data_IF_152773338730
#
_entry.id   IF_152773338730
#
_cell.length_a   1.000
_cell.length_b   1.000
_cell.length_c   1.000
_cell.angle_alpha   90.00
_cell.angle_beta   90.00
_cell.angle_gamma   90.00
#
_symmetry.space_group_name_H-M   'P 1'
#
loop_
_entity.id
_entity.type
_entity.pdbx_description
1 polymer ?
#
# COMPACT_ATOMS: atom_id res chain seq x y z
N UNK A 1 4.90 6.89 25.41
CA UNK A 1 4.50 7.13 24.39
C UNK A 1 3.20 6.54 23.81
N UNK A 2 2.54 7.50 23.14
CA UNK A 2 1.27 6.93 22.79
C UNK A 2 0.91 6.55 21.72
N UNK A 3 1.16 5.47 21.00
CA UNK A 3 0.71 5.05 20.32
C UNK A 3 -1.08 5.44 19.48
N UNK A 4 -1.07 5.39 17.78
CA UNK A 4 -2.42 5.28 17.85
C UNK A 4 -3.12 4.66 18.06
N UNK A 5 -3.06 2.81 18.25
CA UNK A 5 -3.66 2.48 18.34
C UNK A 5 -5.56 1.94 17.98
N UNK A 6 -5.48 2.36 16.83
CA UNK A 6 -6.38 2.01 16.31
C UNK A 6 -6.34 1.88 14.85
N UNK A 7 -6.99 1.06 13.63
CA UNK A 7 -6.82 0.82 12.27
C UNK A 7 -6.36 1.98 11.63
N UNK A 8 -5.64 1.74 10.94
CA UNK A 8 -5.44 2.65 9.99
C UNK A 8 -5.73 2.66 8.45
N UNK A 9 -6.29 3.58 7.74
CA UNK A 9 -6.55 3.31 6.54
C UNK A 9 -5.37 4.33 5.49
N UNK A 10 -5.87 4.18 4.07
CA UNK A 10 -4.99 4.58 3.25
C UNK A 10 -5.18 6.45 3.16
N UNK A 11 -4.51 7.34 2.81
CA UNK A 11 -4.37 8.60 2.85
C UNK A 11 -3.69 9.02 1.07
N UNK A 12 -4.08 10.10 0.42
CA UNK A 12 -3.77 10.55 -0.77
C UNK A 12 -4.95 11.48 -1.30
N UNK A 13 -4.93 11.92 -2.81
CA UNK A 13 -5.74 11.95 -3.53
C UNK A 13 -7.18 11.16 -3.86
N UNK A 14 -8.38 11.54 -3.98
CA UNK A 14 -9.15 10.47 -3.86
C UNK A 14 -9.39 10.12 -5.37
N UNK A 15 -8.84 11.06 -5.94
CA UNK A 15 -9.17 10.75 -8.09
C UNK A 15 -7.73 10.44 -7.92
N UNK A 16 -6.98 9.89 -7.69
CA UNK A 16 -5.20 9.34 -7.68
C UNK A 16 -5.77 8.41 -9.25
N UNK A 17 -4.92 8.50 -10.42
CA UNK A 17 -4.46 7.21 -10.92
C UNK A 17 -3.94 6.49 -10.65
N UNK A 18 -2.73 6.42 -9.46
CA UNK A 18 -2.34 5.87 -9.15
C UNK A 18 -2.40 5.36 -7.71
N UNK A 19 -2.38 4.02 -7.18
CA UNK A 19 -2.47 3.17 -5.77
C UNK A 19 -0.99 2.53 -5.71
N UNK A 20 -1.09 2.77 -4.79
CA UNK A 20 0.50 1.91 -3.93
C UNK A 20 -0.40 1.03 -2.75
N UNK A 21 0.44 -0.30 -2.98
CA UNK A 21 -0.59 -1.35 -1.68
C UNK A 21 0.53 -1.70 -1.31
N UNK A 22 0.75 -1.57 0.70
CA UNK A 22 1.40 -2.35 1.38
C UNK A 22 1.35 -3.43 2.09
N UNK A 23 1.74 -3.86 3.05
CA UNK A 23 1.39 -5.01 3.46
C UNK A 23 0.54 -4.87 4.86
N UNK A 24 0.58 -3.91 5.51
CA UNK A 24 0.55 -3.49 7.39
C UNK A 24 1.53 -1.88 7.97
N UNK A 25 0.76 -1.11 8.38
CA UNK A 25 1.28 -0.24 9.04
C UNK A 25 2.18 -0.81 9.58
N UNK A 26 3.56 -0.37 9.60
CA UNK A 26 4.54 -0.72 10.53
C UNK A 26 4.41 -0.22 12.30
N UNK A 27 4.56 -1.06 13.14
CA UNK A 27 4.54 -0.87 14.29
C UNK A 27 4.83 0.60 14.99
N UNK A 28 6.62 1.01 14.76
CA UNK A 28 7.04 2.12 15.53
C UNK A 28 6.77 2.97 14.14
N UNK A 29 6.20 2.70 13.12
CA UNK A 29 6.13 4.02 12.09
C UNK A 29 4.59 4.02 12.18
N UNK A 30 4.25 3.77 11.01
CA UNK A 30 2.54 4.06 11.04
C UNK A 30 1.49 3.65 12.18
N UNK A 31 1.71 2.59 12.84
CA UNK A 31 1.01 2.00 14.29
C UNK A 31 1.36 3.61 15.63
N UNK A 32 2.55 3.81 15.02
CA UNK A 32 2.70 5.08 16.27
C UNK A 32 2.15 6.75 15.64
N UNK A 33 2.27 6.79 14.71
CA UNK A 33 2.07 7.88 13.71
C UNK A 33 0.77 8.43 13.53
N UNK A 34 -0.18 7.49 13.04
CA UNK A 34 -1.77 6.72 12.66
C UNK A 34 -1.72 7.53 11.35
N UNK A 35 -0.53 7.18 10.30
CA UNK A 35 -0.08 7.31 9.19
C UNK A 35 0.16 6.13 8.77
N UNK A 36 0.08 5.31 7.81
CA UNK A 36 1.20 4.79 6.84
C UNK A 36 2.18 5.61 6.20
N UNK A 37 3.25 4.45 6.21
CA UNK A 37 4.46 4.69 5.35
C UNK A 37 5.08 6.06 6.18
N UNK A 38 4.99 6.33 7.83
CA UNK A 38 5.48 7.26 8.32
C UNK A 38 6.39 6.85 9.48
N UNK A 39 7.48 8.15 9.57
CA UNK A 39 8.21 7.63 10.69
C UNK A 39 9.31 6.41 10.57
N UNK A 40 8.98 5.85 9.43
CA UNK A 40 10.50 4.79 9.66
C UNK A 40 10.80 4.94 8.60
N UNK A 41 12.28 3.97 8.27
CA UNK A 41 13.48 3.64 7.60
C UNK A 41 12.51 3.49 5.88
N UNK A 42 11.31 2.97 5.93
CA UNK A 42 10.85 2.44 4.37
C UNK A 42 10.00 4.05 3.90
N UNK A 43 9.76 4.54 4.85
CA UNK A 43 9.23 5.89 4.52
C UNK A 43 9.97 6.64 4.11
N UNK A 44 11.19 6.90 4.65
CA UNK A 44 12.10 7.81 4.27
C UNK A 44 12.58 7.34 2.11
N UNK A 45 12.62 6.19 2.35
CA UNK A 45 12.82 5.64 1.31
C UNK A 45 12.30 6.04 0.10
N UNK A 46 11.27 5.56 0.36
CA UNK A 46 9.90 5.41 -0.35
C UNK A 46 9.13 7.27 -1.10
N UNK A 47 9.80 7.94 0.23
CA UNK A 47 9.17 9.14 -0.01
C UNK A 47 10.21 10.14 -0.58
N UNK A 48 11.30 9.84 -0.52
CA UNK A 48 12.48 10.43 -1.31
C UNK A 48 12.56 10.19 -2.72
N UNK A 49 12.07 9.05 -3.12
CA UNK A 49 11.23 8.29 -4.18
C UNK A 49 10.53 9.51 -5.49
N UNK A 50 9.27 9.45 -4.11
CA UNK A 50 7.80 9.79 -4.75
C UNK A 50 8.32 11.55 -5.26
N UNK A 51 8.79 12.09 -3.99
CA UNK A 51 9.21 13.39 -4.38
C UNK A 51 9.71 13.60 -5.62
N UNK A 52 11.38 12.51 -5.47
CA UNK A 52 11.70 13.27 -7.18
C UNK A 52 10.89 12.80 -8.22
N UNK A 53 9.86 12.02 -8.03
CA UNK A 53 9.24 11.87 -9.73
C UNK A 53 7.54 12.57 -9.49
N UNK A 54 7.98 13.34 -8.51
CA UNK A 54 6.50 14.56 -8.46
C UNK A 54 5.31 14.21 -7.98
N UNK A 55 5.19 12.99 -7.39
CA UNK A 55 3.81 12.45 -6.95
C UNK A 55 3.75 12.64 -4.85
N UNK A 56 5.02 13.16 -4.35
CA UNK A 56 4.86 13.76 -3.36
C UNK A 56 5.52 15.18 -3.39
N UNK A 57 5.23 16.49 -2.25
CA UNK A 57 5.40 17.57 -2.23
C UNK A 57 6.95 17.68 -1.18
N UNK A 58 6.92 16.74 -0.67
CA UNK A 58 8.55 16.77 0.02
C UNK A 58 8.77 15.27 0.25
N UNK A 59 10.19 15.05 0.62
CA UNK A 59 10.63 13.68 0.72
C UNK A 59 10.97 13.15 1.85
N UNK A 60 10.17 13.58 2.98
CA UNK A 60 9.78 12.97 4.15
C UNK A 60 8.26 12.96 4.47
N UNK A 61 8.44 11.79 5.42
CA UNK A 61 6.71 11.48 5.84
C UNK A 61 7.40 10.75 7.23
N UNK A 62 7.14 11.72 8.59
CA UNK A 62 7.59 12.26 9.70
C UNK A 62 6.30 12.10 10.75
N UNK A 63 5.31 12.54 10.86
CA UNK A 63 4.23 12.75 11.26
C UNK A 63 2.71 12.54 10.42
N UNK A 64 1.44 12.89 11.24
CA UNK A 64 0.41 12.96 10.60
C UNK A 64 0.01 13.88 9.78
N UNK A 65 0.42 15.15 10.63
CA UNK A 65 0.57 16.54 10.48
C UNK A 65 1.30 17.94 9.76
N UNK A 66 2.59 16.58 9.54
CA UNK A 66 3.80 17.72 8.80
C UNK A 66 3.26 17.91 7.86
N UNK A 67 2.05 18.17 6.91
CA UNK A 67 2.15 19.07 5.47
C UNK A 67 2.13 18.10 4.37
N UNK A 68 2.50 16.74 4.46
CA UNK A 68 2.68 15.97 3.04
C UNK A 68 1.23 15.43 2.54
N UNK A 69 2.00 15.83 1.10
CA UNK A 69 0.62 15.89 0.38
C UNK A 69 0.85 14.90 -0.73
N UNK A 70 0.25 14.12 -1.32
CA UNK A 70 0.48 13.13 -1.96
C UNK A 70 -0.54 13.62 -3.73
N UNK A 71 0.41 13.89 -4.77
CA UNK A 71 -0.17 14.76 -5.56
C UNK A 71 -0.59 13.09 -6.93
N UNK A 72 -1.82 13.36 -6.76
CA UNK A 72 -2.28 11.71 -8.21
C UNK A 72 -2.34 10.89 -7.66
N UNK A 73 -1.63 10.20 -6.64
CA UNK A 73 -1.46 9.62 -5.72
C UNK A 73 -2.23 8.78 -5.02
N UNK A 74 -2.50 7.47 -4.11
CA UNK A 74 -3.23 7.06 -3.19
C UNK A 74 -2.41 5.97 -2.45
N UNK A 75 -2.10 5.82 -0.91
CA UNK A 75 -1.05 4.78 -0.44
C UNK A 75 -1.99 4.34 0.73
N UNK A 76 -2.10 3.24 0.55
CA UNK A 76 -2.80 2.22 1.16
C UNK A 76 -1.89 0.68 1.82
N UNK A 77 -2.83 0.03 2.58
CA UNK A 77 -2.07 -1.70 2.84
C UNK A 77 -2.66 -2.45 3.01
N UNK A 78 -2.75 -3.64 2.76
CA UNK A 78 -3.41 -4.62 2.59
C UNK A 78 -4.02 -5.06 4.13
N UNK A 79 -3.56 -4.66 5.38
CA UNK A 79 -4.08 -4.65 6.60
C UNK A 79 -3.92 -3.63 7.14
N UNK A 80 -5.06 -3.24 8.03
CA UNK A 80 -5.15 -1.82 9.07
C UNK A 80 -4.26 -1.54 10.11
N UNK A 81 -3.79 -2.88 10.65
CA UNK A 81 -3.44 -2.99 11.97
C UNK A 81 -2.47 -3.65 11.60
N UNK A 82 -1.45 -3.74 12.71
CA UNK A 82 -0.21 -4.20 12.50
C UNK A 82 -0.23 -5.79 13.01
N UNK A 83 0.45 -6.70 11.79
CA UNK A 83 0.15 -7.74 12.75
C UNK A 83 1.71 -8.22 13.39
N UNK A 84 0.96 -9.37 14.23
CA UNK A 84 2.10 -9.89 15.25
C UNK A 84 3.12 -10.31 14.73
N UNK A 85 4.67 -9.94 15.13
CA UNK A 85 5.79 -10.08 14.31
C UNK A 85 5.64 -9.87 13.20
N UNK A 86 5.12 -8.94 12.55
CA UNK A 86 5.16 -8.55 10.89
C UNK A 86 4.83 -9.41 9.75
N UNK A 87 4.05 -10.67 10.67
CA UNK A 87 3.72 -11.34 10.03
C UNK A 87 2.13 -12.21 10.04
N UNK A 88 1.40 -12.01 8.65
CA UNK A 88 -0.14 -11.94 9.13
C UNK A 88 -0.19 -13.12 9.16
N UNK A 89 -1.59 -13.37 9.78
CA UNK A 89 -1.93 -14.70 9.60
C UNK A 89 -3.14 -14.91 8.43
N UNK A 90 -3.45 -16.01 8.17
CA UNK A 90 -4.77 -15.92 7.17
C UNK A 90 -6.11 -15.29 7.52
N UNK A 91 -6.05 -15.47 8.92
CA UNK A 91 -7.26 -14.69 9.26
C UNK A 91 -7.30 -13.48 9.44
N UNK A 92 -6.25 -13.02 9.74
CA UNK A 92 -6.27 -11.31 9.51
C UNK A 92 -5.85 -11.14 8.34
N UNK A 93 -5.45 -11.34 7.16
CA UNK A 93 -5.55 -11.07 6.15
C UNK A 93 -7.19 -11.18 5.49
N UNK A 94 -8.07 -12.36 5.75
CA UNK A 94 -9.31 -12.13 5.57
C UNK A 94 -10.18 -11.54 6.22
N UNK A 95 -9.90 -11.32 7.26
CA UNK A 95 -10.74 -10.11 8.09
C UNK A 95 -10.71 -8.43 7.87
N UNK A 96 -9.06 -8.50 7.49
CA UNK A 96 -8.85 -6.99 7.17
C UNK A 96 -9.41 -7.00 5.60
N UNK A 97 -9.34 -8.05 4.65
CA UNK A 97 -9.84 -7.90 3.30
C UNK A 97 -11.10 -6.91 3.13
N UNK A 98 -11.98 -6.96 4.07
CA UNK A 98 -13.28 -6.01 3.65
C UNK A 98 -12.65 -4.50 3.61
N UNK A 99 -12.05 -4.36 4.54
CA UNK A 99 -11.86 -3.05 4.69
C UNK A 99 -10.89 -2.19 3.30
N UNK A 100 -10.47 -3.37 3.02
CA UNK A 100 -9.23 -3.32 1.82
C UNK A 100 -10.31 -3.07 0.29
N UNK A 101 -10.98 -3.77 0.38
CA UNK A 101 -12.08 -3.79 -0.82
C UNK A 101 -13.09 -2.01 -0.47
N UNK A 102 -13.78 -2.01 0.40
CA UNK A 102 -13.98 -0.67 0.19
C UNK A 102 -13.34 0.56 -0.01
N UNK A 103 -12.13 0.44 0.28
CA UNK A 103 -10.99 1.39 0.16
C UNK A 103 -10.52 1.63 -1.30
N UNK A 104 -10.69 0.66 -2.18
CA UNK A 104 -10.00 0.20 -3.70
C UNK A 104 -11.59 0.72 -4.12
N UNK A 105 -12.78 0.05 -3.27
CA UNK A 105 -14.17 0.24 -4.39
C UNK A 105 -14.29 2.07 -4.47
N UNK A 106 -14.02 2.64 -2.96
CA UNK A 106 -14.10 3.69 -2.96
C UNK A 106 -13.05 4.78 -3.94
N UNK A 107 -11.64 4.46 -4.87
CA UNK A 107 -10.88 5.26 -5.58
C UNK A 107 -11.22 4.74 -6.81
N UNK A 108 -12.46 5.59 -7.51
CA UNK A 108 -12.99 5.28 -8.69
C UNK A 108 -11.57 5.62 -10.49
N UNK A 109 -10.88 6.47 -9.98
CA UNK A 109 -10.16 6.66 -11.03
C UNK A 109 -8.84 6.10 -11.13
N UNK A 110 -8.71 5.21 -10.31
CA UNK A 110 -7.42 4.22 -10.55
C UNK A 110 -6.85 3.26 -12.09
N UNK A 111 -6.06 3.81 -12.34
CA UNK A 111 -5.36 2.88 -13.31
C UNK A 111 -3.91 2.40 -13.68
N UNK A 112 -3.47 2.38 -12.49
CA UNK A 112 -2.47 1.75 -12.41
C UNK A 112 -2.40 1.63 -10.56
N UNK A 113 -1.90 0.59 -10.58
CA UNK A 113 -1.49 -0.27 -8.89
C UNK A 113 -0.34 -0.71 -8.96
N UNK A 114 0.50 -0.29 -7.89
CA UNK A 114 1.61 -0.42 -7.59
C UNK A 114 2.07 -1.28 -6.70
N UNK A 115 2.29 -2.75 -6.12
CA UNK A 115 1.87 -2.97 -4.97
C UNK A 115 3.23 -3.42 -4.43
N UNK A 116 3.80 -2.96 -3.53
CA UNK A 116 5.12 -3.23 -2.60
C UNK A 116 4.89 -4.53 -1.75
N UNK A 117 5.49 -5.63 -2.18
CA UNK A 117 5.32 -7.06 -1.92
C UNK A 117 4.19 -7.61 -2.26
N UNK A 118 5.05 -9.14 -1.99
CA UNK A 118 4.19 -9.90 -2.29
C UNK A 118 2.72 -9.68 -1.77
N UNK A 119 2.41 -9.75 -0.79
CA UNK A 119 1.42 -9.26 0.67
C UNK A 119 0.37 -8.57 -0.01
N UNK A 120 1.12 -7.52 -0.59
CA UNK A 120 -0.01 -5.92 -1.02
C UNK A 120 -0.37 -6.49 -2.67
N UNK A 121 0.75 -7.40 -3.23
CA UNK A 121 0.13 -7.54 -4.71
C UNK A 121 -0.44 -9.20 -4.59
N UNK A 122 -0.91 -9.85 -3.75
CA UNK A 122 -1.68 -10.87 -3.13
C UNK A 122 -3.41 -10.38 -2.93
N UNK A 123 -3.20 -9.36 -2.15
CA UNK A 123 -3.78 -8.54 -1.65
C UNK A 123 -4.87 -8.25 -2.95
N UNK A 124 -4.25 -7.54 -3.66
CA UNK A 124 -5.09 -6.90 -5.22
C UNK A 124 -5.29 -8.03 -6.07
N UNK A 125 -4.71 -8.98 -6.48
CA UNK A 125 -5.26 -10.36 -6.98
C UNK A 125 -6.49 -10.96 -6.52
N UNK A 126 -6.19 -11.17 -5.39
CA UNK A 126 -7.59 -11.38 -4.62
C UNK A 126 -8.88 -10.25 -4.74
N UNK A 127 -8.54 -9.28 -4.71
CA UNK A 127 -9.60 -8.73 -4.80
C UNK A 127 -10.61 -8.01 -6.24
N UNK A 128 -9.67 -8.79 -7.27
CA UNK A 128 -10.08 -9.27 -8.73
C UNK A 128 -10.68 -10.24 -8.47
N UNK A 129 -9.98 -11.26 -8.23
CA UNK A 129 -11.32 -12.34 -8.15
C UNK A 129 -12.00 -12.90 -7.51
N UNK A 130 -12.38 -12.10 -6.69
CA UNK A 130 -14.10 -11.40 -6.74
C UNK A 130 -14.76 -11.12 -7.70
N UNK A 131 -14.35 -10.50 -8.43
CA UNK A 131 -15.19 -9.90 -9.45
C UNK A 131 -14.69 -10.42 -10.80
N UNK A 132 -14.15 -11.07 -10.99
CA UNK A 132 -13.54 -11.79 -12.34
C UNK A 132 -13.07 -13.43 -12.12
N UNK A 133 -13.17 -13.89 -12.75
CA UNK A 133 -12.42 -15.73 -12.90
C UNK A 133 -11.23 -15.13 -13.54
N UNK A 134 -10.34 -14.99 -12.83
CA UNK A 134 -8.85 -15.18 -13.08
C UNK A 134 -8.20 -16.02 -11.60
N UNK A 135 -7.10 -16.35 -12.35
CA UNK A 135 -6.07 -18.16 -11.21
C UNK A 135 -4.93 -17.03 -10.91
N UNK A 136 -4.67 -17.30 -9.94
CA UNK A 136 -3.31 -16.75 -9.54
C UNK A 136 -2.08 -17.00 -10.17
N UNK A 137 -1.97 -18.23 -10.43
CA UNK A 137 -1.36 -18.49 -11.41
C UNK A 137 -0.27 -17.23 -12.34
N UNK A 138 -1.45 -16.74 -13.17
CA UNK A 138 -1.31 -15.66 -14.67
C UNK A 138 -1.01 -14.14 -13.61
N UNK A 139 -0.80 -13.94 -12.18
CA UNK A 139 -0.71 -12.81 -11.83
C UNK A 139 0.78 -13.07 -10.49
N UNK A 140 1.77 -13.68 -10.96
CA UNK A 140 2.76 -14.04 -10.79
C UNK A 140 3.83 -12.75 -9.97
N UNK A 141 4.24 -12.05 -8.64
CA UNK A 141 4.26 -12.01 -7.87
C UNK A 141 5.69 -11.77 -8.08
N UNK A 142 6.67 -10.50 -9.02
CA UNK A 142 7.69 -10.62 -9.04
C UNK A 142 8.26 -8.86 -9.35
N UNK A 143 9.54 -8.80 -8.45
CA UNK A 143 10.15 -7.13 -8.90
C UNK A 143 10.21 -6.45 -10.61
N UNK A 144 9.28 -5.67 -10.18
CA UNK A 144 9.40 -4.95 -12.17
C UNK A 144 8.49 -6.17 -12.71
N UNK A 145 7.40 -6.96 -11.96
CA UNK A 145 6.13 -7.59 -13.39
C UNK A 145 5.66 -6.29 -13.53
N UNK A 146 4.94 -6.48 -14.38
CA UNK A 146 3.70 -5.79 -15.00
C UNK A 146 2.03 -6.63 -15.62
N UNK A 147 1.36 -6.56 -15.08
CA UNK A 147 0.26 -7.32 -15.87
C UNK A 147 -0.68 -6.35 -15.92
N UNK A 148 -1.60 -6.85 -16.97
CA UNK A 148 -2.45 -6.19 -17.47
C UNK A 148 -4.31 -7.03 -16.67
N UNK A 149 -4.96 -6.24 -16.09
CA UNK A 149 -5.90 -6.42 -15.10
C UNK A 149 -7.20 -6.36 -16.16
N UNK A 150 -8.23 -7.49 -15.62
CA UNK A 150 -9.64 -7.77 -16.62
C UNK A 150 -10.14 -6.26 -17.02
N UNK A 151 -9.60 -5.15 -16.05
CA UNK A 151 -10.50 -3.96 -15.94
C UNK A 151 -9.66 -2.99 -17.35
N UNK A 152 -8.57 -4.03 -17.47
CA UNK A 152 -7.60 -2.82 -18.29
C UNK A 152 -6.86 -1.65 -17.67
N UNK A 153 -6.57 -2.18 -15.59
CA UNK A 153 -5.58 -1.27 -14.99
C UNK A 153 -4.73 -2.31 -15.35
N UNK A 154 -3.14 -1.29 -14.80
CA UNK A 154 -2.07 -2.01 -15.07
C UNK A 154 -2.02 -2.71 -12.95
N UNK A 155 -1.18 -3.87 -13.08
CA UNK A 155 -0.56 -4.43 -11.92
C UNK A 155 0.65 -4.37 -12.02
N UNK A 156 1.15 -3.77 -10.93
CA UNK A 156 3.18 -3.58 -10.71
C UNK A 156 3.75 -4.11 -9.77
N UNK A 157 4.29 -5.33 -9.71
CA UNK A 157 4.99 -5.61 -8.54
C UNK A 157 6.14 -4.94 -8.20
N UNK A 158 6.50 -4.27 -6.86
CA UNK A 158 7.80 -3.80 -6.65
C UNK A 158 7.78 -4.55 -5.32
N UNK A 159 9.78 -4.63 -4.99
CA UNK A 159 9.62 -5.26 -3.58
C UNK A 159 9.28 -4.16 -2.70
N UNK A 160 9.07 -4.41 -1.31
CA UNK A 160 8.92 -3.34 -0.54
C UNK A 160 10.35 -2.27 -0.25
N UNK A 161 10.06 -1.24 0.21
CA UNK A 161 11.04 -0.13 0.09
C UNK A 161 11.67 -0.61 1.80
N UNK A 162 12.23 -1.01 2.15
CA UNK A 162 12.66 -1.26 3.12
C UNK A 162 14.14 -1.68 3.54
N UNK A 163 15.01 -1.42 4.29
CA UNK A 163 16.32 -1.23 3.99
C UNK A 163 16.94 -2.75 3.54
N UNK A 164 16.27 -3.94 3.80
CA UNK A 164 16.54 -5.36 3.24
C UNK A 164 16.51 -5.67 1.87
N UNK A 165 15.81 -4.60 1.18
CA UNK A 165 15.75 -4.47 -0.38
C UNK A 165 16.46 -3.47 -0.86
N UNK A 166 16.61 -2.27 -0.23
CA UNK A 166 17.27 -1.68 -1.05
C UNK A 166 18.86 -0.98 -0.39
N UNK A 167 19.42 -2.08 0.52
CA UNK A 167 20.77 -1.78 0.47
C UNK A 167 21.71 -2.93 -0.30
#
# INVERSE_FOLDING_TARGET
QDYWGKPITGYGDQNAKLLMVGLAPAAHGGNRTGRVFTGDKSADFLFSCLYKTGFANQPDSINKEDGLVLNNMYLTTALKCVPPEDKPTSTELKTCFNFFNQEINYLKKISIIVALGKIGHDACVNYYKQKYEIKNKDFIFTHGSMNILPDKKILIGSYHPSPRNVN
#
